data_IF_809530035120
#
_entry.id   IF_809530035120
#
_cell.length_a   1.000
_cell.length_b   1.000
_cell.length_c   1.000
_cell.angle_alpha   90.00
_cell.angle_beta   90.00
_cell.angle_gamma   90.00
#
_symmetry.space_group_name_H-M   'P 1'
#
loop_
_entity.id
_entity.type
_entity.pdbx_description
1 polymer ?
#
# COMPACT_ATOMS: atom_id res chain seq x y z
N UNK A 1 3.42 17.22 10.05
CA UNK A 1 2.41 16.37 10.77
C UNK A 1 1.11 15.85 9.35
N UNK A 2 1.35 14.93 9.29
CA UNK A 2 0.34 14.27 8.69
C UNK A 2 -1.18 13.68 9.15
N UNK A 3 -1.82 14.55 8.24
CA UNK A 3 -3.32 14.11 8.34
C UNK A 3 -3.50 12.93 8.53
N UNK A 4 -4.79 12.97 9.42
CA UNK A 4 -4.96 11.17 9.98
C UNK A 4 -5.05 9.98 9.03
N UNK A 5 -5.84 10.62 7.70
CA UNK A 5 -5.90 9.99 6.36
C UNK A 5 -4.48 9.33 5.72
N UNK A 6 -3.31 10.59 5.93
CA UNK A 6 -2.33 9.83 5.25
C UNK A 6 -1.29 9.14 6.26
N UNK A 7 -1.54 9.54 7.55
CA UNK A 7 -1.02 8.91 8.25
C UNK A 7 -1.43 7.26 8.11
N UNK A 8 -2.87 7.02 8.14
CA UNK A 8 -3.20 5.99 8.07
C UNK A 8 -3.09 5.13 6.54
N UNK A 9 -2.65 5.64 5.59
CA UNK A 9 -2.49 5.24 4.37
C UNK A 9 -0.80 4.72 4.39
N UNK A 10 -0.06 5.58 5.08
CA UNK A 10 1.29 4.70 5.34
C UNK A 10 1.60 3.85 6.25
N UNK A 11 0.58 3.91 7.81
CA UNK A 11 0.58 2.63 8.21
C UNK A 11 0.15 1.69 7.64
N UNK A 12 -1.16 1.39 6.78
CA UNK A 12 -1.50 0.82 6.09
C UNK A 12 -0.51 0.23 5.03
N UNK A 13 0.39 0.89 4.21
CA UNK A 13 1.13 0.12 3.29
C UNK A 13 2.25 -0.08 3.78
N UNK A 14 2.94 0.45 5.13
CA UNK A 14 3.92 -0.23 5.96
C UNK A 14 3.34 -1.68 6.50
N UNK A 15 2.79 -1.99 6.71
CA UNK A 15 1.93 -3.42 7.21
C UNK A 15 1.97 -4.28 5.99
N UNK A 16 1.61 -3.83 5.04
CA UNK A 16 1.87 -4.90 3.85
C UNK A 16 3.01 -4.61 3.24
N UNK A 17 3.85 -4.26 3.42
CA UNK A 17 5.67 -4.17 2.87
C UNK A 17 5.75 -5.13 4.13
N UNK A 18 5.27 -5.16 5.03
CA UNK A 18 6.07 -6.31 5.90
C UNK A 18 5.28 -7.73 5.89
N UNK A 19 4.28 -7.66 5.26
CA UNK A 19 3.59 -9.43 4.83
C UNK A 19 4.34 -9.42 3.43
N UNK A 20 4.61 -8.29 2.63
CA UNK A 20 5.64 -8.51 1.14
C UNK A 20 7.18 -9.41 1.54
N UNK A 21 7.26 -8.36 2.40
CA UNK A 21 8.87 -8.65 3.23
C UNK A 21 9.04 -10.41 3.44
N UNK A 22 7.96 -10.92 4.31
CA UNK A 22 7.67 -12.05 4.44
C UNK A 22 7.36 -12.92 3.94
N UNK A 23 6.87 -12.99 2.78
CA UNK A 23 6.22 -13.72 1.44
C UNK A 23 6.36 -13.17 -0.08
N UNK A 24 7.73 -12.82 -0.53
CA UNK A 24 8.18 -12.07 -1.39
C UNK A 24 7.22 -12.61 -2.98
N UNK A 25 7.22 -13.96 -2.85
CA UNK A 25 6.32 -14.51 -3.60
C UNK A 25 4.99 -13.88 -4.48
N UNK A 26 4.52 -13.45 -3.45
CA UNK A 26 3.24 -12.61 -3.28
C UNK A 26 3.19 -11.47 -4.18
N UNK A 27 4.55 -10.75 -4.38
CA UNK A 27 4.79 -9.13 -5.31
C UNK A 27 3.50 -9.48 -6.73
N UNK A 28 3.78 -10.88 -6.93
CA UNK A 28 2.55 -11.18 -8.75
C UNK A 28 2.47 -12.28 -8.65
N UNK A 29 1.95 -12.68 -6.99
CA UNK A 29 0.94 -13.47 -7.02
C UNK A 29 -1.04 -13.13 -7.92
N UNK A 30 -1.79 -13.55 -8.07
CA UNK A 30 -3.09 -13.43 -8.63
C UNK A 30 -3.74 -11.98 -8.08
N UNK A 31 -3.81 -12.33 -6.70
CA UNK A 31 -3.81 -11.58 -5.43
C UNK A 31 -3.77 -10.26 -5.59
N UNK A 32 -2.33 -9.83 -6.44
CA UNK A 32 -2.06 -8.67 -6.44
C UNK A 32 -1.75 -7.89 -7.85
N UNK A 33 -2.30 -8.94 -8.95
CA UNK A 33 -3.11 -8.43 -9.93
C UNK A 33 -4.63 -8.12 -10.04
N UNK A 34 -5.66 -9.34 -9.42
CA UNK A 34 -6.56 -8.63 -9.12
C UNK A 34 -6.69 -6.93 -8.80
N UNK A 35 -6.21 -6.89 -7.25
CA UNK A 35 -5.92 -5.98 -6.40
C UNK A 35 -5.67 -4.30 -7.75
N UNK A 36 -4.87 -4.49 -8.04
CA UNK A 36 -4.40 -4.03 -9.49
C UNK A 36 -5.25 -3.29 -10.47
N UNK A 37 -6.10 -4.43 -10.79
CA UNK A 37 -7.44 -4.30 -11.70
C UNK A 37 -8.40 -3.34 -11.15
N UNK A 38 -8.60 -4.17 -9.90
CA UNK A 38 -9.75 -2.94 -8.83
C UNK A 38 -9.00 -2.35 -8.90
N UNK A 39 -8.38 -1.84 -8.10
CA UNK A 39 -7.79 -0.35 -7.82
C UNK A 39 -7.90 0.62 -9.25
N UNK A 40 -7.21 0.30 -10.52
CA UNK A 40 -7.41 0.96 -11.91
C UNK A 40 -8.40 0.99 -12.15
N UNK A 41 -9.85 0.26 -12.19
CA UNK A 41 -10.97 0.76 -11.96
C UNK A 41 -11.82 1.85 -11.15
N UNK A 42 -11.17 1.28 -10.27
CA UNK A 42 -11.79 2.72 -8.99
C UNK A 42 -10.92 4.02 -9.03
N UNK A 43 -10.09 4.11 -9.43
CA UNK A 43 -8.86 5.11 -9.29
C UNK A 43 -9.75 6.35 -11.10
N UNK A 44 -10.88 7.29 -10.39
CA UNK A 44 -10.47 8.26 -11.69
C UNK A 44 -10.23 9.39 -11.45
N UNK A 45 -9.72 10.10 -12.53
CA UNK A 45 -8.49 11.14 -12.76
C UNK A 45 -7.08 11.35 -13.70
N UNK A 46 -7.13 11.56 -14.58
CA UNK A 46 -6.19 11.34 -15.55
C UNK A 46 -4.63 11.79 -14.38
N UNK A 47 -4.77 12.08 -13.64
CA UNK A 47 -3.11 12.62 -13.29
C UNK A 47 -2.96 11.63 -12.18
N UNK A 48 -3.78 10.67 -11.57
CA UNK A 48 -3.36 9.41 -11.22
C UNK A 48 -2.93 8.38 -11.85
N UNK A 49 -2.82 8.01 -13.48
CA UNK A 49 -2.39 7.12 -14.49
C UNK A 49 -0.85 6.80 -14.36
N UNK A 50 -0.03 7.60 -14.00
CA UNK A 50 1.51 7.87 -13.77
C UNK A 50 1.60 7.15 -12.92
N UNK A 51 1.00 6.70 -11.38
CA UNK A 51 1.09 6.28 -10.59
C UNK A 51 0.48 4.99 -10.49
N UNK A 52 -0.93 5.01 -11.49
CA UNK A 52 -0.66 3.41 -11.65
C UNK A 52 0.30 2.35 -12.70
N UNK A 53 0.67 3.25 -13.56
CA UNK A 53 1.39 2.63 -14.26
C UNK A 53 2.68 2.15 -13.86
N UNK A 54 3.28 3.14 -12.86
CA UNK A 54 4.38 2.64 -12.08
C UNK A 54 4.29 1.43 -10.84
N UNK A 55 3.13 1.37 -10.52
CA UNK A 55 2.61 0.39 -9.64
C UNK A 55 2.92 -0.60 -10.22
N UNK A 56 2.15 -1.17 -11.65
CA UNK A 56 2.49 -2.18 -12.25
C UNK A 56 4.05 -2.20 -12.70
N UNK A 57 5.22 -1.56 -13.29
CA UNK A 57 6.34 -1.72 -13.36
C UNK A 57 6.83 -1.91 -12.00
N UNK A 58 6.22 -1.42 -10.47
CA UNK A 58 6.94 -2.22 -9.50
C UNK A 58 6.32 -3.53 -9.07
N UNK A 59 5.46 -3.63 -9.51
CA UNK A 59 4.76 -5.24 -9.09
C UNK A 59 5.48 -6.22 -10.02
N UNK A 60 5.62 -5.77 -11.37
CA UNK A 60 6.47 -6.83 -12.67
C UNK A 60 7.57 -6.68 -11.81
N UNK A 61 8.43 -5.78 -11.23
CA UNK A 61 10.03 -6.16 -10.75
C UNK A 61 9.95 -7.10 -9.87
N UNK A 62 8.91 -7.63 -9.15
CA UNK A 62 9.29 -8.27 -8.32
C UNK A 62 10.24 -8.24 -7.09
N UNK A 63 10.68 -7.10 -6.90
CA UNK A 63 11.62 -6.74 -5.91
C UNK A 63 11.16 -5.68 -4.61
N UNK A 64 10.53 -6.98 -3.69
CA UNK A 64 9.88 -5.87 -2.44
C UNK A 64 10.81 -4.79 -1.71
N UNK A 65 11.75 -4.35 -1.77
CA UNK A 65 12.66 -3.41 -1.32
C UNK A 65 12.65 -2.39 -2.27
N UNK A 66 12.31 -2.66 -3.89
CA UNK A 66 12.59 -1.01 -4.20
C UNK A 66 10.80 -1.00 -4.29
N UNK A 67 9.77 -1.80 -4.00
CA UNK A 67 8.40 -1.62 -3.58
C UNK A 67 8.15 -0.60 -2.39
N UNK A 68 8.86 -1.31 -1.21
CA UNK A 68 9.10 -0.63 -0.15
C UNK A 68 9.38 0.91 0.05
N UNK A 69 10.94 1.26 -1.03
CA UNK A 69 11.35 2.45 -1.03
C UNK A 69 10.76 3.20 -1.85
N UNK A 70 9.65 2.88 -2.48
CA UNK A 70 8.85 4.00 -3.34
C UNK A 70 7.43 3.95 -2.38
N UNK A 71 6.94 3.16 -1.98
CA UNK A 71 5.86 3.26 -0.79
C UNK A 71 5.65 4.10 0.30
N UNK A 72 6.86 4.28 0.79
CA UNK A 72 7.38 4.27 2.37
C UNK A 72 8.09 5.58 1.72
N UNK A 73 8.36 6.37 1.30
CA UNK A 73 9.02 7.50 0.39
C UNK A 73 8.31 8.95 1.56
N UNK A 74 9.02 9.50 2.50
CA UNK A 74 7.57 10.88 3.05
C UNK A 74 7.93 12.24 1.77
N UNK A 75 7.78 11.59 0.86
CA UNK A 75 7.34 12.79 -0.30
C UNK A 75 5.94 13.13 -1.13
N UNK A 76 5.68 13.75 -1.71
CA UNK A 76 4.93 14.11 -2.69
C UNK A 76 4.55 12.17 -3.91
N UNK A 77 5.52 12.16 -3.98
CA UNK A 77 5.73 11.33 -5.02
C UNK A 77 5.32 9.58 -3.72
N UNK A 78 6.17 9.27 -2.77
CA UNK A 78 5.38 7.80 -1.96
C UNK A 78 3.62 8.44 -1.59
N UNK A 79 3.19 9.86 -0.92
CA UNK A 79 2.12 9.75 -0.93
C UNK A 79 0.63 9.66 -2.00
N UNK A 80 0.98 10.21 -3.24
CA UNK A 80 0.40 9.69 -4.27
C UNK A 80 0.48 8.22 -4.17
N UNK A 81 1.70 7.30 -4.48
CA UNK A 81 1.59 6.05 -4.61
C UNK A 81 1.13 5.59 -3.57
N UNK A 82 0.61 6.15 -2.44
CA UNK A 82 -0.07 5.31 -1.59
C UNK A 82 -1.40 5.56 -1.38
N UNK A 83 -2.07 6.46 -2.41
CA UNK A 83 -3.30 6.95 -2.68
C UNK A 83 -3.95 5.65 -3.91
N UNK A 84 -2.92 5.12 -4.40
CA UNK A 84 -3.69 4.25 -5.63
C UNK A 84 -2.78 2.85 -5.36
N UNK A 85 -2.58 2.30 -3.68
CA UNK A 85 -1.59 1.13 -3.49
C UNK A 85 -2.85 0.18 -3.75
N UNK A 86 -1.82 -0.95 -4.65
CA UNK A 86 -2.85 -2.31 -4.19
C UNK A 86 -2.42 -3.22 -3.25
N UNK A 87 -1.60 -2.71 -2.64
CA UNK A 87 -1.10 -3.16 -1.10
C UNK A 87 -2.50 -3.74 -0.55
N UNK A 88 -3.25 -3.19 0.32
CA UNK A 88 -4.32 -3.20 1.02
C UNK A 88 -5.03 -4.43 1.07
N UNK A 89 -5.45 -4.91 -0.12
CA UNK A 89 -5.99 -6.22 -0.27
C UNK A 89 -5.05 -7.39 0.45
N UNK A 90 -3.85 -7.49 0.45
CA UNK A 90 -2.45 -8.34 1.22
C UNK A 90 -3.37 -8.20 2.83
N UNK A 91 -3.75 -7.58 3.29
CA UNK A 91 -3.95 -7.42 4.91
C UNK A 91 -5.64 -7.97 5.32
N UNK A 92 -5.46 -8.83 6.21
CA UNK A 92 -6.22 -9.26 7.19
C UNK A 92 -7.10 -8.57 7.48
N UNK A 93 -8.58 -8.57 7.92
CA UNK A 93 -9.42 -7.44 8.14
C UNK A 93 -8.88 -6.89 9.56
N UNK A 94 -8.14 -8.01 10.31
CA UNK A 94 -7.12 -7.91 11.59
C UNK A 94 -6.23 -7.28 11.84
N UNK A 95 -5.97 -7.77 10.55
CA UNK A 95 -4.49 -6.70 10.75
C UNK A 95 -4.68 -5.18 10.08
N UNK A 96 -5.75 -4.80 9.49
CA UNK A 96 -6.39 -3.65 8.92
C UNK A 96 -6.72 -3.11 9.89
N UNK A 97 -7.72 -3.27 11.19
CA UNK A 97 -8.28 -2.83 11.87
C UNK A 97 -7.13 -2.96 13.48
N UNK A 98 -6.12 -3.40 13.36
CA UNK A 98 -4.70 -2.80 14.38
C UNK A 98 -4.32 -1.48 13.63
N UNK A 99 -3.89 -2.26 12.35
CA UNK A 99 -3.26 -0.84 11.60
C UNK A 99 -4.19 0.65 11.95
N UNK A 100 -5.30 0.97 12.15
CA UNK A 100 -6.44 1.52 12.42
C UNK A 100 -6.41 1.94 14.03
N UNK A 101 -6.15 1.22 14.50
CA UNK A 101 -6.38 1.61 16.03
C UNK A 101 -4.95 2.59 16.55
N UNK A 102 -3.33 2.06 15.37
CA UNK A 102 -2.69 2.53 15.70
C UNK A 102 -2.41 4.11 15.73
N UNK A 103 -3.14 4.00 13.83
CA UNK A 103 -3.52 5.62 13.55
C UNK A 103 -4.10 6.51 13.97
N UNK A 104 -5.27 5.80 15.23
CA UNK A 104 -6.21 7.15 15.97
C UNK A 104 -5.56 6.70 17.41
N UNK A 105 -3.81 6.13 17.35
CA UNK A 105 -3.47 5.89 19.54
C UNK A 105 -4.17 5.36 19.81
N UNK A 106 -4.62 4.44 19.85
CA UNK A 106 -5.73 3.58 21.02
C UNK A 106 -4.68 2.20 20.60
N UNK A 107 -3.63 2.12 21.64
CA UNK A 107 -2.72 0.75 21.86
C UNK A 107 -3.98 0.27 22.67
N UNK A 108 -3.93 -1.33 22.53
CA UNK A 108 -5.05 -2.22 23.07
C UNK A 108 -3.64 -2.36 24.33
N UNK A 109 -4.52 -2.18 25.20
CA UNK A 109 -4.32 -2.51 26.42
C UNK A 109 -3.77 -3.84 26.88
N UNK A 110 -2.61 -4.01 27.24
CA UNK A 110 -2.54 -5.72 27.38
C UNK A 110 -2.84 -6.39 28.36
#
# INVERSE_FOLDING_TARGET
>A
MLGTKENRQLLMNEAAVDVLRRNPELVGSSILTRSMDSTRQHTSGTHYRPYLDEWDALLHSRDVERIAAAVLADDEHGRALRVTSPLGFLLSDVQRKGVIRRAIGICAAT
#
